data_IF_346018478286
#
_entry.id   IF_346018478286
#
_cell.length_a   1.000
_cell.length_b   1.000
_cell.length_c   1.000
_cell.angle_alpha   90.00
_cell.angle_beta   90.00
_cell.angle_gamma   90.00
#
_symmetry.space_group_name_H-M   'P 1'
#
loop_
_entity.id
_entity.type
_entity.pdbx_description
1 polymer ?
#
# COMPACT_ATOMS: atom_id res chain seq x y z
N UNK A 1 4.08 8.36 -3.81
CA UNK A 1 3.64 6.87 -2.84
C UNK A 1 2.42 6.94 -2.22
N UNK A 2 2.94 7.44 -0.83
CA UNK A 2 2.03 7.98 0.24
C UNK A 2 0.38 9.09 -0.11
N UNK A 3 1.03 9.64 -1.15
CA UNK A 3 -0.57 10.29 -1.78
C UNK A 3 -1.52 9.33 -2.49
N UNK A 4 -0.97 8.51 -3.21
CA UNK A 4 -1.74 7.36 -3.63
C UNK A 4 -1.75 6.54 -2.40
N UNK A 5 -1.50 5.84 -1.88
CA UNK A 5 -2.09 4.86 -0.75
C UNK A 5 -2.83 5.89 0.05
N UNK A 6 -2.79 7.36 0.54
CA UNK A 6 -4.02 7.55 0.97
C UNK A 6 -4.98 8.00 0.26
N UNK A 7 -5.11 8.71 -1.12
CA UNK A 7 -6.06 8.74 -2.15
C UNK A 7 -6.87 7.28 -2.16
N UNK A 8 -6.49 6.02 -2.45
CA UNK A 8 -7.05 4.89 -2.42
C UNK A 8 -7.85 4.42 -0.75
N UNK A 9 -6.90 4.92 -0.06
CA UNK A 9 -7.85 4.44 1.43
C UNK A 9 -8.88 5.26 1.36
N UNK A 10 -8.62 6.42 1.14
CA UNK A 10 -10.20 7.73 1.05
C UNK A 10 -11.15 7.15 -0.37
N UNK A 11 -11.07 6.31 -1.25
CA UNK A 11 -11.41 5.76 -2.23
C UNK A 11 -11.86 4.51 -1.93
N UNK A 12 -11.51 3.74 -0.94
CA UNK A 12 -12.01 2.17 -0.90
C UNK A 12 -12.91 2.24 -0.41
N UNK A 13 -14.20 1.10 -1.24
CA UNK A 13 -15.26 0.73 -0.67
C UNK A 13 -16.09 0.11 0.32
N UNK A 14 -14.76 -0.16 1.24
CA UNK A 14 -14.92 -0.70 2.60
C UNK A 14 -14.52 -0.51 3.65
N UNK A 15 -14.76 -0.15 4.57
CA UNK A 15 -13.22 -0.19 6.11
C UNK A 15 -12.16 -0.64 5.46
N UNK A 16 -11.06 0.48 5.49
CA UNK A 16 -9.99 0.42 5.08
C UNK A 16 -8.65 0.45 6.37
N UNK A 17 -7.85 -0.31 6.77
CA UNK A 17 -6.44 0.69 7.52
C UNK A 17 -5.82 0.41 6.56
N UNK A 18 -5.24 2.35 6.61
CA UNK A 18 -4.05 2.73 5.71
C UNK A 18 -2.65 2.35 6.68
N UNK A 19 -1.87 2.19 6.91
CA UNK A 19 -0.31 1.66 7.57
C UNK A 19 0.67 2.49 6.67
N UNK A 20 1.60 3.31 7.47
CA UNK A 20 2.40 4.00 7.17
C UNK A 20 3.99 3.09 7.55
N UNK A 21 4.29 2.41 6.44
CA UNK A 21 5.30 1.62 6.33
C UNK A 21 6.70 1.64 6.06
N UNK A 22 6.35 2.99 5.62
CA UNK A 22 8.00 3.69 5.20
C UNK A 22 8.72 3.73 5.82
N UNK A 23 10.28 3.60 6.10
CA UNK A 23 11.23 3.32 7.15
C UNK A 23 11.96 4.71 7.29
N UNK A 24 11.49 6.15 6.23
CA UNK A 24 12.44 7.11 6.38
C UNK A 24 11.74 7.84 7.37
N UNK A 25 11.03 8.05 8.06
CA UNK A 25 10.21 8.53 9.27
C UNK A 25 9.56 9.77 8.93
N UNK A 26 8.44 10.25 9.94
CA UNK A 26 8.01 11.38 9.58
C UNK A 26 7.13 11.25 8.95
N UNK A 27 5.66 11.20 9.79
CA UNK A 27 4.11 11.04 9.06
C UNK A 27 3.75 12.37 7.67
N UNK A 28 4.24 11.82 6.72
CA UNK A 28 3.95 12.89 5.36
C UNK A 28 2.01 12.85 5.30
N UNK A 29 1.90 12.01 6.09
CA UNK A 29 -0.48 12.36 5.87
C UNK A 29 -0.21 13.24 7.48
N UNK A 30 0.02 12.88 8.51
CA UNK A 30 0.23 14.05 9.66
C UNK A 30 0.22 15.20 9.44
N UNK A 31 1.46 15.41 8.88
CA UNK A 31 2.43 16.64 9.04
C UNK A 31 1.38 17.35 7.45
N UNK A 32 1.52 16.28 6.03
CA UNK A 32 0.19 16.98 5.17
C UNK A 32 -0.88 17.48 5.21
N UNK A 33 -1.19 15.71 4.82
CA UNK A 33 -3.04 15.89 5.05
C UNK A 33 -4.20 16.59 6.29
N UNK A 34 -3.30 16.43 7.27
CA UNK A 34 -3.68 16.75 8.52
C UNK A 34 -3.32 18.01 8.69
N UNK A 35 -2.40 18.78 8.19
CA UNK A 35 -1.53 19.72 8.69
C UNK A 35 -1.17 20.42 9.65
N UNK A 36 -0.29 18.36 10.41
CA UNK A 36 -0.12 19.06 11.80
C UNK A 36 -0.81 19.14 12.84
N UNK A 37 -2.45 19.46 12.26
CA UNK A 37 -3.35 19.51 13.32
C UNK A 37 -3.49 18.34 14.25
N UNK A 38 -3.03 16.81 13.66
CA UNK A 38 -3.23 15.85 14.64
C UNK A 38 -1.89 15.50 15.30
N UNK A 39 -1.73 14.98 16.47
CA UNK A 39 -0.80 14.91 17.17
C UNK A 39 -0.04 13.23 16.72
N UNK A 40 1.33 13.14 16.66
CA UNK A 40 1.81 11.61 16.14
C UNK A 40 1.94 11.24 17.71
N UNK A 41 0.50 10.81 18.15
CA UNK A 41 0.58 9.76 19.51
C UNK A 41 0.33 8.27 19.18
N UNK A 42 0.77 7.50 19.23
CA UNK A 42 0.73 6.73 19.02
C UNK A 42 1.21 6.10 17.68
N UNK A 43 0.67 4.60 17.23
CA UNK A 43 1.37 4.45 15.81
C UNK A 43 2.50 2.98 15.96
N UNK A 44 3.11 2.89 14.72
CA UNK A 44 4.46 1.29 14.88
C UNK A 44 4.96 1.32 15.86
N UNK A 45 5.55 2.43 16.56
CA UNK A 45 6.59 2.30 17.67
C UNK A 45 5.90 1.97 18.97
N UNK A 46 4.71 2.55 19.17
CA UNK A 46 3.81 1.99 20.43
C UNK A 46 3.79 0.56 20.53
N UNK A 47 3.30 0.28 18.93
CA UNK A 47 2.97 -1.33 18.83
C UNK A 47 4.03 -1.87 18.95
N UNK A 48 5.60 -1.98 18.94
CA UNK A 48 6.87 -2.17 19.12
C UNK A 48 7.61 -2.70 20.18
N UNK A 49 6.75 -1.49 21.24
CA UNK A 49 7.00 -1.44 22.88
C UNK A 49 5.72 -2.77 23.27
N UNK A 50 4.53 -2.61 22.89
CA UNK A 50 3.73 -3.45 23.27
C UNK A 50 3.95 -4.65 22.71
N UNK A 51 4.62 -5.00 21.74
CA UNK A 51 5.24 -5.94 20.85
C UNK A 51 6.17 -6.72 22.35
N UNK A 52 6.96 -5.83 23.00
CA UNK A 52 8.10 -6.60 24.18
C UNK A 52 7.24 -7.15 25.23
N UNK A 53 6.24 -6.36 25.09
CA UNK A 53 5.33 -6.83 26.63
C UNK A 53 4.24 -7.47 26.49
N UNK A 54 4.02 -8.10 25.22
CA UNK A 54 3.13 -9.18 25.04
C UNK A 54 1.77 -8.65 25.38
N UNK A 55 1.35 -7.42 24.85
CA UNK A 55 0.16 -6.80 24.49
C UNK A 55 -0.19 -6.05 23.43
N UNK A 56 0.62 -6.75 22.28
CA UNK A 56 0.55 -6.18 20.74
C UNK A 56 -0.83 -6.10 20.04
N UNK A 57 -1.55 -7.42 19.91
CA UNK A 57 -3.23 -7.36 19.92
C UNK A 57 -3.88 -6.40 20.28
N UNK A 58 -4.44 -6.21 21.48
CA UNK A 58 -4.52 -5.14 22.27
C UNK A 58 -4.69 -3.89 21.76
N UNK A 59 -3.04 -3.63 21.80
CA UNK A 59 -2.47 -1.90 21.30
C UNK A 59 -3.13 -1.86 20.00
N UNK A 60 -3.15 -2.86 18.94
CA UNK A 60 -3.66 -2.43 17.79
C UNK A 60 -4.51 -1.23 17.27
N UNK A 61 -5.83 -1.89 18.01
CA UNK A 61 -6.71 -0.94 17.41
C UNK A 61 -6.45 0.98 18.22
N UNK A 62 -5.44 0.81 19.07
CA UNK A 62 -5.28 2.18 19.80
C UNK A 62 -4.28 3.28 19.41
N UNK A 63 -3.46 2.50 18.51
CA UNK A 63 -2.23 3.04 17.57
C UNK A 63 -2.80 3.55 16.49
N UNK A 64 -4.18 3.53 16.19
CA UNK A 64 -4.79 3.92 15.06
C UNK A 64 -5.36 4.89 15.06
N UNK A 65 -5.59 5.81 14.39
CA UNK A 65 -6.15 7.46 13.90
C UNK A 65 -7.11 7.23 12.93
N UNK A 66 -8.09 7.69 13.05
CA UNK A 66 -9.29 7.92 12.81
C UNK A 66 -9.14 9.23 11.36
N UNK A 67 -9.16 8.79 10.37
CA UNK A 67 -9.62 9.77 8.85
C UNK A 67 -10.85 10.36 8.94
N UNK A 68 -11.00 11.81 9.49
CA UNK A 68 -12.06 12.27 9.20
C UNK A 68 -12.92 12.28 7.69
N UNK A 69 -13.93 12.10 7.89
CA UNK A 69 -14.92 12.10 6.98
C UNK A 69 -15.06 10.66 6.08
N UNK A 70 -13.95 9.59 6.54
CA UNK A 70 -13.74 8.43 5.67
C UNK A 70 -14.08 7.52 7.04
N UNK A 71 -14.74 6.38 6.30
CA UNK A 71 -14.44 5.25 7.17
C UNK A 71 -12.96 4.22 7.08
N UNK A 72 -11.91 5.05 6.41
CA UNK A 72 -10.09 5.04 7.18
C UNK A 72 -9.65 4.65 8.33
N UNK A 73 -8.60 4.11 9.05
CA UNK A 73 -7.99 4.09 9.92
C UNK A 73 -6.85 4.15 9.21
N UNK A 74 -6.38 5.43 10.20
CA UNK A 74 -4.33 5.70 9.97
C UNK A 74 -3.27 4.82 10.92
N UNK A 75 -2.71 3.77 10.79
CA UNK A 75 -1.53 3.44 11.32
C UNK A 75 -0.47 4.38 11.32
N UNK A 76 0.07 5.25 12.17
CA UNK A 76 0.96 6.06 11.47
C UNK A 76 2.21 5.40 11.86
N UNK A 77 3.01 5.52 11.17
CA UNK A 77 4.70 5.48 10.66
C UNK A 77 5.34 5.82 11.93
N UNK A 78 6.93 6.17 11.64
CA UNK A 78 7.36 6.37 12.40
C UNK A 78 7.74 7.94 12.38
N UNK A 79 8.06 8.15 13.98
CA UNK A 79 8.30 9.51 13.93
C UNK A 79 10.18 10.16 13.18
N UNK A 80 10.62 9.06 13.29
CA UNK A 80 12.54 9.64 12.77
C UNK A 80 12.93 8.36 11.98
N UNK A 81 13.48 8.22 11.08
CA UNK A 81 13.99 6.98 10.48
C UNK A 81 14.78 6.28 11.72
N UNK A 82 15.78 7.14 12.75
CA UNK A 82 16.51 6.16 13.63
C UNK A 82 15.55 4.51 14.69
N UNK A 83 14.17 5.20 14.15
CA UNK A 83 13.52 4.47 14.99
C UNK A 83 13.22 2.85 13.88
N UNK A 84 13.42 3.28 12.43
CA UNK A 84 13.08 2.24 11.81
C UNK A 84 13.49 0.59 12.30
N UNK A 85 14.75 0.60 12.97
CA UNK A 85 15.17 -0.35 13.23
C UNK A 85 14.86 -1.00 14.70
N UNK A 86 13.59 -1.02 15.08
CA UNK A 86 12.80 -1.23 16.25
C UNK A 86 11.50 -1.88 15.50
N UNK A 87 11.37 -2.01 14.15
CA UNK A 87 10.38 -2.24 13.02
C UNK A 87 10.29 -3.76 13.00
N UNK A 88 11.63 -3.98 12.87
CA UNK A 88 12.18 -5.06 12.46
C UNK A 88 11.64 -6.32 13.16
N UNK A 89 11.34 -6.12 13.97
CA UNK A 89 10.91 -7.33 15.29
C UNK A 89 9.55 -7.26 14.96
N UNK A 90 9.16 -6.31 14.70
CA UNK A 90 7.07 -5.92 14.52
C UNK A 90 6.75 -6.49 13.02
N UNK A 91 7.21 -6.36 12.38
CA UNK A 91 6.59 -6.43 10.79
C UNK A 91 6.30 -7.71 10.71
N UNK A 92 6.30 -9.06 11.10
CA UNK A 92 5.87 -10.24 11.13
C UNK A 92 4.71 -10.66 12.25
N UNK A 93 4.34 -10.08 12.97
CA UNK A 93 3.02 -10.09 13.67
C UNK A 93 2.50 -9.41 13.55
N UNK A 94 2.66 -7.89 13.29
CA UNK A 94 1.76 -6.95 12.45
C UNK A 94 1.34 -7.76 11.14
N UNK A 95 1.78 -8.45 10.05
CA UNK A 95 1.33 -8.91 9.13
C UNK A 95 0.19 -10.12 9.15
N UNK A 96 0.79 -10.22 10.21
CA UNK A 96 -0.90 -11.46 10.81
C UNK A 96 -1.61 -10.98 11.45
N UNK A 97 -1.50 -10.21 12.41
CA UNK A 97 -2.79 -9.20 13.03
C UNK A 97 -3.61 -8.17 11.91
N UNK A 98 -2.61 -7.41 10.93
CA UNK A 98 -3.58 -7.04 9.82
C UNK A 98 -4.20 -7.84 8.98
N UNK A 99 -3.93 -9.21 8.58
CA UNK A 99 -4.17 -9.85 7.97
C UNK A 99 -5.98 -11.05 8.78
N UNK A 100 -5.93 -10.53 9.79
CA UNK A 100 -7.21 -11.12 10.79
C UNK A 100 -8.09 -10.12 10.84
N UNK A 101 -7.74 -8.72 10.30
CA UNK A 101 -8.57 -7.57 10.53
C UNK A 101 -9.65 -7.90 9.45
N UNK A 102 -9.39 -8.89 7.80
CA UNK A 102 -10.40 -8.95 7.11
C UNK A 102 -11.49 -9.99 7.84
N UNK A 103 -11.69 -11.01 8.29
CA UNK A 103 -12.52 -11.20 9.19
C UNK A 103 -13.80 -10.64 9.59
N UNK A 104 -13.40 -8.98 10.06
CA UNK A 104 -13.95 -8.29 10.71
C UNK A 104 -14.82 -7.34 9.41
N UNK A 105 -14.42 -7.61 8.80
CA UNK A 105 -14.69 -7.13 7.05
C UNK A 105 -13.87 -5.51 6.75
N UNK A 106 -12.81 -5.35 7.10
CA UNK A 106 -11.69 -4.79 7.25
C UNK A 106 -10.73 -4.89 5.74
N UNK A 107 -10.46 -4.20 5.00
CA UNK A 107 -9.26 -4.05 4.42
C UNK A 107 -8.10 -3.30 4.52
N UNK A 108 -6.49 -4.11 3.99
CA UNK A 108 -5.33 -3.19 4.80
C UNK A 108 -5.16 -2.76 3.55
N UNK A 109 -4.55 -1.45 3.75
CA UNK A 109 -3.97 -1.14 2.46
C UNK A 109 -2.27 -0.68 2.99
N UNK A 110 -1.21 -1.07 2.45
CA UNK A 110 0.11 -0.64 3.04
C UNK A 110 1.09 0.32 2.32
N UNK A 111 1.45 1.64 3.09
CA UNK A 111 2.33 2.38 2.02
C UNK A 111 3.94 2.12 2.45
N UNK A 112 4.32 1.11 1.38
CA UNK A 112 5.59 0.32 2.08
C UNK A 112 6.61 1.42 1.76
N UNK A 113 6.50 2.72 1.50
CA UNK A 113 7.59 3.46 1.36
C UNK A 113 8.56 2.78 0.04
N UNK A 114 9.58 3.35 -0.12
CA UNK A 114 10.58 3.36 -1.00
C UNK A 114 11.09 1.69 -1.27
N UNK A 115 11.18 1.28 -1.59
CA UNK A 115 12.21 -0.20 -2.06
C UNK A 115 13.76 0.07 -1.44
N UNK A 116 14.34 -0.73 -1.03
CA UNK A 116 15.68 -1.15 -0.91
C UNK A 116 16.32 -0.18 0.10
N UNK A 117 15.27 0.09 1.58
CA UNK A 117 15.80 1.17 2.58
C UNK A 117 15.55 0.06 3.42
N UNK A 118 16.96 0.51 4.10
CA UNK A 118 17.10 -0.82 5.82
C UNK A 118 15.56 -0.55 6.45
N UNK A 119 14.93 -1.32 7.25
CA UNK A 119 14.02 -1.31 8.07
C UNK A 119 12.60 -1.43 6.85
N UNK A 120 12.97 -1.73 6.23
CA UNK A 120 11.83 -1.90 5.04
C UNK A 120 10.49 -2.96 5.22
N UNK A 121 9.28 -2.87 5.31
CA UNK A 121 8.24 -3.82 5.81
C UNK A 121 8.36 -5.05 4.66
N UNK A 122 9.06 -5.89 4.61
CA UNK A 122 9.48 -7.36 3.95
C UNK A 122 7.92 -8.05 4.36
N UNK A 123 8.06 -8.53 5.27
CA UNK A 123 7.03 -9.09 5.62
C UNK A 123 5.80 -8.91 5.33
N UNK A 124 5.37 -7.36 5.16
CA UNK A 124 4.07 -7.07 4.95
C UNK A 124 3.50 -7.31 3.19
N UNK A 125 4.98 -7.10 3.10
CA UNK A 125 4.82 -7.44 1.19
C UNK A 125 4.73 -8.34 0.72
N UNK A 126 5.13 -9.24 1.63
CA UNK A 126 5.01 -11.15 1.34
C UNK A 126 3.99 -12.05 1.56
N UNK A 127 3.48 -11.24 2.37
CA UNK A 127 1.73 -11.73 3.20
C UNK A 127 0.70 -10.91 2.62
N UNK A 128 1.11 -9.72 1.66
CA UNK A 128 -0.16 -8.81 0.77
C UNK A 128 -0.65 -9.51 -0.36
N UNK A 129 -2.12 -9.70 -0.40
CA UNK A 129 -2.53 -10.17 -1.54
C UNK A 129 -2.39 -9.78 -2.86
N UNK A 130 -1.90 -8.49 -2.34
CA UNK A 130 -1.23 -7.72 -3.99
C UNK A 130 -0.34 -6.72 -3.68
N UNK A 131 0.69 -7.23 -4.13
CA UNK A 131 2.43 -5.69 -4.27
C UNK A 131 1.91 -5.04 -5.92
N UNK A 132 1.60 -3.81 -5.50
CA UNK A 132 1.95 -2.80 -6.71
C UNK A 132 3.02 -2.25 -6.68
N UNK A 133 3.73 -2.42 -7.46
CA UNK A 133 5.16 -1.53 -8.00
C UNK A 133 4.33 -0.35 -8.24
N UNK A 134 4.99 0.67 -7.92
CA UNK A 134 4.11 2.05 -7.96
C UNK A 134 5.08 3.19 -8.77
N UNK A 135 4.54 3.29 -9.96
CA UNK A 135 6.08 4.35 -10.65
C UNK A 135 5.60 5.36 -11.68
N UNK A 136 6.35 6.02 -11.80
CA UNK A 136 6.03 7.32 -13.11
C UNK A 136 6.49 6.62 -14.21
N UNK A 137 5.72 6.79 -15.06
CA UNK A 137 6.04 6.63 -16.65
C UNK A 137 7.26 7.21 -17.36
N UNK A 138 8.36 7.80 -16.69
CA UNK A 138 9.35 8.43 -17.25
C UNK A 138 10.79 7.03 -17.30
N UNK A 139 11.24 7.85 -17.99
CA UNK A 139 12.95 6.55 -18.46
C UNK A 139 13.55 6.34 -17.13
N UNK A 140 14.48 7.11 -16.20
CA UNK A 140 14.60 7.24 -15.23
C UNK A 140 13.86 6.10 -13.72
N UNK A 141 12.43 6.58 -13.93
CA UNK A 141 11.48 5.83 -13.02
C UNK A 141 11.39 4.58 -14.04
N UNK A 142 11.51 3.97 -14.81
CA UNK A 142 11.20 3.07 -15.53
C UNK A 142 12.12 2.00 -15.27
N UNK A 143 13.73 3.00 -15.21
CA UNK A 143 15.08 2.33 -15.15
C UNK A 143 15.34 1.57 -13.75
N UNK A 144 15.30 2.41 -13.06
CA UNK A 144 15.13 2.22 -11.37
C UNK A 144 13.79 0.45 -11.15
N UNK A 145 12.72 1.03 -11.71
CA UNK A 145 11.91 0.02 -11.76
C UNK A 145 11.88 -1.57 -11.72
N UNK A 146 12.89 -1.60 -12.52
CA UNK A 146 13.12 -2.89 -13.32
C UNK A 146 13.80 -4.19 -12.86
N UNK A 147 15.21 -3.15 -12.16
CA UNK A 147 15.56 -4.35 -11.56
C UNK A 147 14.66 -4.93 -9.73
N UNK A 148 14.11 -3.76 -9.45
CA UNK A 148 13.21 -3.86 -8.41
C UNK A 148 12.01 -5.09 -9.11
N UNK A 149 11.59 -4.89 -9.80
CA UNK A 149 10.52 -5.47 -10.99
C UNK A 149 11.09 -7.51 -11.04
N UNK A 150 12.20 -7.44 -11.57
CA UNK A 150 13.24 -8.59 -10.67
C UNK A 150 13.46 -9.22 -9.94
N UNK A 151 13.37 -8.65 -9.23
CA UNK A 151 13.79 -9.22 -7.68
C UNK A 151 12.67 -9.84 -6.94
N UNK A 152 11.43 -8.79 -7.15
CA UNK A 152 10.17 -9.37 -6.43
C UNK A 152 9.69 -10.30 -7.43
N UNK A 153 9.72 -10.58 -8.45
CA UNK A 153 9.50 -11.68 -8.97
C UNK A 153 10.14 -12.95 -8.84
N UNK A 154 11.23 -12.84 -8.91
CA UNK A 154 12.18 -14.18 -8.26
C UNK A 154 11.85 -14.15 -6.95
N UNK A 155 11.44 -13.28 -6.05
CA UNK A 155 11.55 -13.68 -4.73
C UNK A 155 9.57 -14.09 -4.81
N UNK A 156 8.76 -13.93 -5.58
CA UNK A 156 7.14 -14.35 -5.13
C UNK A 156 7.49 -15.69 -6.23
N UNK A 157 7.98 -16.18 -7.39
CA UNK A 157 8.33 -17.09 -7.98
C UNK A 157 8.74 -18.60 -6.97
N UNK A 158 9.44 -17.83 -6.24
CA UNK A 158 10.41 -18.91 -5.27
C UNK A 158 9.18 -19.39 -4.26
N UNK A 159 7.96 -18.53 -4.09
CA UNK A 159 7.00 -18.95 -3.18
C UNK A 159 5.65 -19.21 -3.88
N UNK A 160 5.66 -19.32 -5.11
CA UNK A 160 4.26 -19.56 -6.25
C UNK A 160 3.29 -18.26 -5.52
N UNK A 161 4.00 -17.56 -5.48
CA UNK A 161 2.83 -16.27 -5.43
C UNK A 161 2.92 -15.16 -6.54
N UNK A 162 3.74 -15.22 -7.85
CA UNK A 162 3.75 -14.64 -8.78
C UNK A 162 2.82 -13.64 -9.28
N UNK A 163 1.67 -14.01 -9.24
CA UNK A 163 0.47 -13.52 -9.70
C UNK A 163 -0.55 -12.74 -8.39
N UNK A 164 0.56 -12.61 -7.09
CA UNK A 164 0.33 -10.89 -6.69
C UNK A 164 1.21 -9.91 -6.84
N UNK A 165 2.02 -9.81 -7.74
CA UNK A 165 2.90 -8.83 -8.37
C UNK A 165 1.96 -7.91 -9.50
N UNK A 166 1.98 -7.02 -9.47
CA UNK A 166 1.62 -5.89 -10.51
C UNK A 166 2.38 -4.60 -10.36
N UNK A 167 1.59 -3.74 -11.69
CA UNK A 167 2.32 -2.69 -11.53
C UNK A 167 0.87 -1.73 -11.65
N UNK A 168 1.01 -0.12 -11.00
CA UNK A 168 0.33 0.86 -10.87
C UNK A 168 1.13 1.89 -11.42
N UNK A 169 0.71 2.57 -12.41
CA UNK A 169 1.21 3.87 -13.33
C UNK A 169 0.80 5.09 -13.24
N UNK A 170 1.51 5.96 -12.89
CA UNK A 170 1.69 7.19 -12.60
C UNK A 170 1.29 8.28 -13.88
N UNK A 171 1.16 9.21 -14.20
CA UNK A 171 1.20 9.69 -16.21
C UNK A 171 1.28 8.83 -16.93
N UNK A 172 0.73 8.24 -17.02
CA UNK A 172 0.49 6.71 -18.35
C UNK A 172 0.12 7.88 -19.65
N UNK A 173 1.63 7.37 -20.69
CA UNK A 173 1.97 7.90 -21.67
C UNK A 173 2.35 9.61 -21.27
N UNK A 174 3.02 9.95 -20.68
CA UNK A 174 4.22 10.60 -20.12
C UNK A 174 5.60 10.35 -19.69
N UNK A 175 6.56 9.98 -20.58
CA UNK A 175 6.42 9.60 -21.73
C UNK A 175 6.08 8.23 -22.41
N UNK A 176 6.03 7.52 -21.66
CA UNK A 176 5.65 6.06 -22.02
C UNK A 176 4.16 5.25 -21.49
N UNK A 177 3.83 4.69 -22.66
CA UNK A 177 2.57 4.24 -21.92
C UNK A 177 2.61 3.07 -21.27
N UNK A 178 1.46 2.08 -20.61
CA UNK A 178 1.37 1.23 -19.81
C UNK A 178 1.86 0.20 -20.88
N UNK A 179 1.13 -0.31 -22.07
CA UNK A 179 2.05 -1.15 -23.32
C UNK A 179 3.43 -1.43 -23.30
N UNK A 180 3.82 -0.24 -23.35
CA UNK A 180 5.59 -0.23 -23.50
C UNK A 180 6.04 -0.88 -21.71
N UNK A 181 5.52 0.15 -20.93
CA UNK A 181 6.02 -0.20 -19.10
C UNK A 181 5.91 -1.95 -19.24
N UNK A 182 4.93 -2.52 -19.52
CA UNK A 182 4.18 -3.71 -19.28
C UNK A 182 5.45 -4.56 -20.14
N UNK A 183 5.76 -4.03 -21.28
CA UNK A 183 7.08 -5.01 -22.25
C UNK A 183 8.16 -4.46 -21.49
N UNK A 184 8.67 -4.03 -21.17
CA UNK A 184 10.32 -3.85 -20.27
C UNK A 184 10.67 -4.93 -18.78
N UNK A 185 8.67 -4.35 -17.86
CA UNK A 185 9.06 -5.06 -16.87
C UNK A 185 8.72 -6.13 -17.15
N UNK A 186 7.44 -6.99 -17.79
CA UNK A 186 7.46 -8.39 -17.67
C UNK A 186 6.31 -8.32 -16.78
N UNK A 187 5.58 -7.15 -16.00
CA UNK A 187 4.78 -7.61 -15.20
C UNK A 187 2.92 -6.98 -15.63
N UNK A 188 2.18 -7.29 -14.98
CA UNK A 188 0.95 -6.92 -15.63
C UNK A 188 0.83 -5.42 -14.72
N UNK A 189 -0.12 -4.55 -15.52
CA UNK A 189 -0.07 -3.33 -15.54
C UNK A 189 -1.63 -3.35 -14.94
N UNK A 190 -1.98 -2.90 -13.09
CA UNK A 190 -3.14 -3.58 -12.83
C UNK A 190 -4.59 -1.92 -12.93
N UNK A 191 -3.19 -0.98 -12.85
CA UNK A 191 -4.23 0.28 -13.01
C UNK A 191 -3.24 1.19 -13.48
N UNK A 192 -4.14 2.58 -14.15
CA UNK A 192 -3.12 3.56 -14.08
C UNK A 192 -4.05 4.78 -13.65
N UNK A 193 -2.85 5.88 -13.08
CA UNK A 193 -3.46 7.23 -12.55
C UNK A 193 -3.33 8.43 -13.49
N UNK A 194 -3.98 9.47 -13.27
CA UNK A 194 -3.15 10.35 -14.16
C UNK A 194 -2.37 11.70 -13.43
N UNK A 195 -1.29 12.06 -14.24
CA UNK A 195 -0.56 12.81 -13.32
C UNK A 195 -1.32 14.17 -13.85
N UNK A 196 -2.11 14.73 -11.73
CA UNK A 196 -2.78 15.35 -11.70
C UNK A 196 -2.36 16.36 -10.65
N UNK A 197 -1.66 17.33 -10.37
CA UNK A 197 -0.33 17.93 -9.34
C UNK A 197 -1.52 18.71 -8.51
N UNK A 198 -2.32 19.38 -8.91
CA UNK A 198 -3.31 19.96 -8.41
C UNK A 198 -4.24 19.13 -7.50
N UNK A 199 -4.72 18.35 -7.91
CA UNK A 199 -5.99 17.28 -7.23
C UNK A 199 -5.27 16.08 -6.50
N UNK A 200 -4.13 15.85 -6.31
CA UNK A 200 -2.63 15.36 -5.36
C UNK A 200 -2.62 15.62 -4.63
N UNK A 201 -2.55 17.53 -4.53
CA UNK A 201 -1.83 18.42 -3.64
C UNK A 201 -2.88 18.31 -2.69
N UNK A 202 -4.50 17.97 -2.91
CA UNK A 202 -5.43 17.53 -1.46
C UNK A 202 -4.62 16.69 -0.73
N UNK A 203 -4.45 15.34 -1.19
CA UNK A 203 -3.54 14.38 -0.74
C UNK A 203 -2.29 14.30 -0.05
N UNK A 204 -1.49 15.54 -0.41
CA UNK A 204 -0.08 15.25 -0.05
C UNK A 204 -0.04 16.25 0.98
N UNK A 205 -0.82 17.87 0.70
CA UNK A 205 -0.73 18.76 1.60
C UNK A 205 -1.57 19.26 2.19
N UNK A 206 -2.84 18.60 2.06
CA UNK A 206 -4.08 18.87 2.49
C UNK A 206 -4.60 20.25 2.10
N UNK A 207 -4.28 20.65 0.74
CA UNK A 207 -4.93 21.35 -0.16
C UNK A 207 -6.39 21.85 0.26
N UNK A 208 -6.88 22.75 -0.05
CA UNK A 208 -8.27 23.16 -0.69
C UNK A 208 -8.87 22.22 -1.90
N UNK A 209 -9.89 21.65 -1.37
CA UNK A 209 -10.50 20.42 -2.44
C UNK A 209 -11.21 21.96 -3.93
N UNK A 210 -10.34 21.67 -4.98
CA UNK A 210 -11.09 21.92 -6.35
C UNK A 210 -12.37 21.66 -6.66
N UNK A 211 -13.09 22.98 -7.23
CA UNK A 211 -14.23 22.20 -8.00
C UNK A 211 -14.41 21.11 -8.34
N UNK A 212 -15.28 20.76 -8.26
CA UNK A 212 -15.74 19.38 -8.48
C UNK A 212 -14.57 18.44 -8.32
N UNK A 213 -13.87 18.09 -7.04
CA UNK A 213 -12.50 17.55 -7.14
C UNK A 213 -13.10 15.72 -7.08
N UNK A 214 -14.56 15.17 -6.58
CA UNK A 214 -15.04 13.89 -6.53
C UNK A 214 -15.18 13.62 -7.99
N UNK A 215 -15.17 14.28 -9.32
CA UNK A 215 -15.18 14.17 -10.38
C UNK A 215 -13.94 14.15 -11.18
N UNK A 216 -12.89 14.39 -10.25
CA UNK A 216 -11.57 14.75 -11.22
C UNK A 216 -11.24 13.57 -11.51
N UNK A 217 -10.20 13.19 -12.86
CA UNK A 217 -9.84 12.28 -13.42
C UNK A 217 -8.94 11.88 -12.51
N UNK A 218 -8.03 12.27 -11.41
CA UNK A 218 -7.35 11.65 -9.97
C UNK A 218 -8.23 10.55 -9.37
N UNK A 219 -9.50 11.55 -8.97
CA UNK A 219 -10.43 10.60 -8.05
C UNK A 219 -11.41 9.44 -8.55
N UNK A 220 -11.44 10.06 -10.24
CA UNK A 220 -12.22 8.39 -11.07
C UNK A 220 -10.74 7.32 -11.04
N UNK A 221 -9.70 7.64 -11.41
CA UNK A 221 -8.95 7.04 -11.47
C UNK A 221 -8.25 6.05 -10.03
N UNK A 222 -8.06 6.48 -9.39
CA UNK A 222 -8.37 6.18 -7.48
C UNK A 222 -9.57 5.15 -7.37
N UNK A 223 -10.54 5.23 -7.69
CA UNK A 223 -11.88 4.29 -7.77
C UNK A 223 -11.50 3.46 -8.35
N UNK A 224 -11.04 3.33 -9.72
CA UNK A 224 -11.18 2.81 -10.64
C UNK A 224 -9.46 1.56 -10.49
N UNK A 225 -8.72 2.00 -9.99
CA UNK A 225 -7.94 0.98 -9.06
C UNK A 225 -8.33 0.69 -7.92
N UNK A 226 -9.11 0.75 -6.88
CA UNK A 226 -9.41 0.09 -6.11
C UNK A 226 -10.32 -0.93 -6.44
N UNK A 227 -11.28 -0.86 -7.71
CA UNK A 227 -12.01 -1.55 -8.19
C UNK A 227 -10.72 -2.45 -8.71
N UNK A 228 -10.05 -2.75 -9.61
CA UNK A 228 -9.36 -3.27 -10.30
C UNK A 228 -8.00 -4.42 -9.21
N UNK A 229 -7.96 -4.00 -8.59
CA UNK A 229 -7.22 -4.64 -7.17
C UNK A 229 -8.22 -5.65 -6.73
N UNK A 230 -9.18 -4.62 -5.99
CA UNK A 230 -10.14 -6.04 -5.76
C UNK A 230 -10.27 -7.15 -6.56
N UNK A 231 -10.25 -6.85 -7.89
CA UNK A 231 -10.49 -7.99 -9.27
C UNK A 231 -9.70 -8.81 -9.38
N UNK A 232 -8.11 -8.13 -9.25
CA UNK A 232 -6.69 -9.33 -8.68
C UNK A 232 -7.06 -9.84 -7.71
N UNK A 233 -6.78 -9.54 -6.41
CA UNK A 233 -6.86 -10.52 -5.63
C UNK A 233 -8.02 -11.58 -5.31
N UNK A 234 -9.63 -11.14 -6.15
CA UNK A 234 -10.32 -11.88 -6.07
C UNK A 234 -10.27 -13.04 -6.83
N UNK A 235 -9.63 -12.99 -8.48
CA UNK A 235 -9.01 -13.78 -9.34
C UNK A 235 -7.80 -14.69 -8.52
N UNK A 236 -6.93 -13.95 -8.36
CA UNK A 236 -5.89 -14.92 -7.29
C UNK A 236 -6.20 -16.31 -6.61
N UNK A 237 -7.24 -16.07 -5.36
CA UNK A 237 -7.86 -16.08 -5.07
C UNK A 237 -8.62 -17.48 -5.12
N UNK A 238 -9.83 -17.13 -5.89
CA UNK A 238 -10.35 -18.58 -6.64
C UNK A 238 -9.23 -19.49 -7.21
N UNK A 239 -8.40 -18.69 -8.40
CA UNK A 239 -7.14 -19.37 -8.56
C UNK A 239 -6.77 -21.02 -7.63
N UNK A 240 -6.29 -20.17 -6.70
CA UNK A 240 -5.73 -20.94 -5.02
C UNK A 240 -6.55 -22.08 -4.99
N UNK A 241 -7.82 -21.80 -4.72
CA UNK A 241 -9.32 -22.83 -4.41
C UNK A 241 -9.13 -23.95 -4.96
N UNK A 242 -9.30 -23.21 -6.65
CA UNK A 242 -9.59 -24.41 -7.59
C UNK A 242 -7.90 -25.48 -7.71
N UNK A 243 -7.09 -24.89 -7.46
CA UNK A 243 -5.77 -25.87 -7.75
C UNK A 243 -5.50 -26.65 -6.28
N UNK A 244 -6.23 -26.57 -4.86
CA UNK A 244 -6.26 -26.80 -4.03
C UNK A 244 -7.59 -27.65 -4.01
N UNK A 245 -8.77 -27.90 -4.84
CA UNK A 245 -9.49 -28.75 -4.71
C UNK A 245 -9.17 -29.67 -5.69
N UNK A 246 -8.25 -29.47 -6.66
CA UNK A 246 -8.00 -30.38 -8.08
C UNK A 246 -6.57 -31.57 -7.38
N UNK A 247 -5.80 -30.69 -5.98
CA UNK A 247 -4.85 -31.17 -5.38
C UNK A 247 -5.27 -32.73 -4.84
N UNK A 248 -5.98 -32.09 -3.97
CA UNK A 248 -7.16 -33.24 -2.78
C UNK A 248 -7.87 -33.85 -3.90
N UNK A 249 -8.16 -33.80 -5.39
CA UNK A 249 -9.17 -34.92 -5.84
C UNK A 249 -8.03 -36.30 -6.54
N UNK A 250 -7.04 -36.12 -6.42
CA UNK A 250 -5.85 -36.90 -7.02
C UNK A 250 -5.09 -37.59 -5.79
N UNK A 251 -5.38 -37.74 -4.40
CA UNK A 251 -4.68 -37.98 -3.49
C UNK A 251 -5.90 -39.00 -2.91
#
# INVERSE_FOLDING_TARGET
MTTTALGLALTWPRPVVLVEADPTGGSSILAGYFHGNVAHVGGLIDLAVAHREGAFVESLPLAMVPIPGSSALLLPGVRSHAQSQSLMAVWLPLSGALGALERNGQDVIVDAGRLGLHGAPGPLMMNADLILLTMRTTLPALSAARSWAQTLREELERIGSLPRLGTLLIGDGHPYGAREVRKVLGLPVVSTLPWQAEAASVFSVGAKQPRKFDNSALVRGLRATCAAAQAVIASNRGDLAAATTSALSHA
#
